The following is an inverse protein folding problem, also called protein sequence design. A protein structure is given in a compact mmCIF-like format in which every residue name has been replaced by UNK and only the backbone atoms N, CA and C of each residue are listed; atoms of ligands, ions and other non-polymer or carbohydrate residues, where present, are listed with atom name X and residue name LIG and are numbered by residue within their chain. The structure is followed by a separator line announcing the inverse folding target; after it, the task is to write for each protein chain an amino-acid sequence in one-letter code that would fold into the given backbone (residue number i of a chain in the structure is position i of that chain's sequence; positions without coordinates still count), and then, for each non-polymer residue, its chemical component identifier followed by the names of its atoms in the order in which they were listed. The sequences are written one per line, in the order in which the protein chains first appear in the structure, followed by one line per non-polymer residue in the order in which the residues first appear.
data_IF_760638754152
#
_entry.id   IF_760638754152
#
_cell.length_a   1.000
_cell.length_b   1.000
_cell.length_c   1.000
_cell.angle_alpha   90.00
_cell.angle_beta   90.00
_cell.angle_gamma   90.00
#
_symmetry.space_group_name_H-M   'P 1'
#
loop_
_entity.id
_entity.type
_entity.pdbx_description
1 polymer ?
#
# COMPACT_ATOMS: atom_id res chain seq x y z
N UNK A 1 12.43 -5.94 -23.52
CA UNK A 1 13.16 -4.77 -22.78
C UNK A 1 12.85 -3.67 -21.94
N UNK A 2 11.75 -3.63 -21.07
CA UNK A 2 11.10 -3.14 -19.95
C UNK A 2 10.91 -3.92 -18.84
N UNK A 3 10.64 -5.35 -18.56
CA UNK A 3 11.00 -6.21 -17.99
C UNK A 3 12.38 -6.12 -17.42
N UNK A 4 13.18 -5.99 -18.38
CA UNK A 4 14.41 -6.10 -18.15
C UNK A 4 15.17 -5.42 -17.15
N UNK A 5 14.72 -4.13 -17.62
CA UNK A 5 15.18 -3.22 -16.71
C UNK A 5 14.22 -2.93 -15.07
N UNK A 6 13.21 -2.99 -15.15
CA UNK A 6 12.56 -3.26 -14.03
C UNK A 6 13.54 -4.46 -12.83
N UNK A 7 13.82 -5.72 -13.57
CA UNK A 7 14.77 -6.70 -13.04
C UNK A 7 16.18 -5.76 -12.42
N UNK A 8 16.84 -5.23 -13.16
CA UNK A 8 17.95 -4.34 -12.87
C UNK A 8 17.77 -3.37 -11.81
N UNK A 9 16.76 -2.66 -12.20
CA UNK A 9 16.41 -1.68 -10.56
C UNK A 9 16.35 -2.49 -9.61
N UNK A 10 15.19 -3.36 -9.44
CA UNK A 10 15.21 -4.11 -8.33
C UNK A 10 16.77 -4.64 -7.95
N UNK A 11 17.03 -5.92 -8.72
CA UNK A 11 18.56 -6.07 -8.57
C UNK A 11 19.56 -5.02 -7.74
N UNK A 12 20.12 -3.97 -8.17
CA UNK A 12 20.75 -2.55 -8.00
C UNK A 12 20.33 -2.50 -6.30
N UNK A 13 18.84 -2.68 -6.05
CA UNK A 13 18.48 -2.62 -4.07
C UNK A 13 18.15 -3.48 -3.89
N UNK A 14 19.24 -4.87 -4.27
CA UNK A 14 19.42 -5.95 -3.55
C UNK A 14 18.39 -6.42 -3.60
N UNK A 15 17.29 -6.54 -3.86
CA UNK A 15 15.92 -7.05 -4.65
C UNK A 15 15.93 -8.31 -5.22
N UNK A 16 16.14 -9.43 -5.01
CA UNK A 16 15.64 -10.70 -6.04
C UNK A 16 14.60 -10.74 -6.42
N UNK A 17 13.93 -11.39 -7.57
CA UNK A 17 12.90 -11.64 -8.11
C UNK A 17 12.71 -13.43 -8.93
N UNK A 18 12.24 -14.08 -8.11
CA UNK A 18 12.07 -15.75 -8.87
C UNK A 18 11.39 -15.68 -9.63
N UNK A 19 11.72 -16.76 -11.01
CA UNK A 19 11.06 -16.54 -11.89
C UNK A 19 9.60 -17.07 -11.67
N UNK A 20 8.49 -17.62 -10.69
CA UNK A 20 7.96 -17.42 -10.34
C UNK A 20 7.10 -16.39 -10.29
N UNK A 21 7.54 -15.45 -9.29
CA UNK A 21 7.14 -13.76 -9.42
C UNK A 21 7.40 -13.25 -10.41
N UNK A 22 8.12 -13.14 -11.28
CA UNK A 22 7.85 -13.19 -12.57
C UNK A 22 6.84 -13.04 -13.57
N UNK A 23 6.70 -14.25 -13.58
CA UNK A 23 5.29 -14.70 -14.01
C UNK A 23 4.31 -14.25 -13.55
N UNK A 24 3.85 -14.19 -12.20
CA UNK A 24 2.56 -13.88 -11.53
C UNK A 24 2.34 -12.46 -12.09
N UNK A 25 3.68 -11.60 -11.54
CA UNK A 25 3.60 -10.03 -12.13
C UNK A 25 3.23 -9.85 -13.54
N UNK A 26 3.76 -11.15 -14.93
CA UNK A 26 3.48 -10.97 -16.17
C UNK A 26 2.23 -11.30 -16.06
N UNK A 27 1.80 -12.30 -15.32
CA UNK A 27 -0.01 -12.54 -15.68
C UNK A 27 -0.66 -11.34 -14.76
N UNK A 28 -0.47 -10.73 -14.01
CA UNK A 28 -1.14 -9.26 -13.40
C UNK A 28 -1.48 -8.25 -14.15
N UNK A 29 -0.37 -7.58 -14.40
CA UNK A 29 -0.42 -7.13 -15.80
C UNK A 29 -1.34 -6.92 -16.50
N UNK A 30 -0.95 -8.24 -17.40
CA UNK A 30 -1.77 -8.55 -18.47
C UNK A 30 -3.14 -8.25 -18.39
N UNK A 31 -3.84 -9.04 -17.26
CA UNK A 31 -5.00 -8.91 -16.56
C UNK A 31 -5.27 -7.57 -16.21
N UNK A 32 -4.02 -6.76 -15.38
CA UNK A 32 -5.03 -5.23 -15.38
C UNK A 32 -4.80 -4.67 -16.76
N UNK A 33 -4.33 -4.63 -17.69
CA UNK A 33 -4.47 -3.75 -18.70
C UNK A 33 -5.84 -4.40 -19.66
N UNK A 34 -5.80 -5.87 -19.60
CA UNK A 34 -7.74 -6.05 -20.03
C UNK A 34 -8.65 -5.67 -19.46
N UNK A 35 -8.17 -5.69 -17.69
CA UNK A 35 -10.15 -4.89 -16.91
C UNK A 35 -9.90 -3.59 -17.16
N UNK A 36 -8.33 -2.95 -17.52
CA UNK A 36 -8.84 -1.43 -16.77
C UNK A 36 -9.54 -1.16 -18.35
N UNK A 37 -9.87 -1.67 -19.48
CA UNK A 37 -10.59 -0.86 -20.58
C UNK A 37 -11.86 -0.91 -19.89
N UNK A 38 -12.17 -2.13 -19.35
CA UNK A 38 -13.70 -2.13 -18.57
C UNK A 38 -13.79 -1.59 -17.68
N UNK A 39 -13.16 -1.04 -16.78
CA UNK A 39 -13.24 -0.62 -15.47
C UNK A 39 -12.96 1.22 -14.87
N UNK A 40 -11.30 1.39 -15.65
CA UNK A 40 -10.32 2.01 -15.82
C UNK A 40 -10.18 1.95 -13.67
N UNK A 41 -9.04 1.33 -13.83
CA UNK A 41 -8.80 0.66 -12.54
C UNK A 41 -7.61 1.81 -12.11
N UNK A 42 -6.92 1.86 -13.04
CA UNK A 42 -5.65 2.80 -13.26
C UNK A 42 -5.45 4.08 -14.46
N UNK A 43 -4.86 4.77 -14.15
CA UNK A 43 -4.25 5.65 -15.62
C UNK A 43 -3.03 4.81 -16.18
N UNK A 44 -2.26 4.76 -15.53
CA UNK A 44 -0.91 3.96 -15.57
C UNK A 44 -0.90 2.41 -16.34
N UNK A 45 -0.83 2.45 -17.78
CA UNK A 45 -1.44 1.44 -18.49
C UNK A 45 -0.52 0.76 -19.43
N UNK A 46 0.71 1.77 -19.35
CA UNK A 46 2.13 1.24 -20.27
C UNK A 46 2.83 -0.01 -19.72
N UNK A 47 3.12 -0.93 -20.21
CA UNK A 47 4.39 -1.98 -19.79
C UNK A 47 5.45 -1.19 -18.91
N UNK A 48 5.75 0.22 -19.05
CA UNK A 48 6.63 0.78 -18.64
C UNK A 48 6.13 1.61 -17.00
N UNK A 49 4.87 1.63 -17.42
CA UNK A 49 4.21 2.49 -15.86
C UNK A 49 4.00 1.37 -15.22
N UNK A 50 3.88 0.00 -15.87
CA UNK A 50 3.11 -0.88 -14.82
C UNK A 50 4.33 -1.60 -13.90
N UNK A 51 5.13 -1.59 -14.57
CA UNK A 51 6.46 -2.05 -13.98
C UNK A 51 7.41 -1.40 -13.38
N UNK A 52 7.33 -0.37 -13.83
CA UNK A 52 8.27 1.14 -12.92
C UNK A 52 7.57 2.10 -11.56
N UNK A 53 6.21 2.10 -12.28
CA UNK A 53 5.19 2.87 -11.19
C UNK A 53 4.41 2.35 -10.29
N UNK A 54 3.94 1.11 -10.50
CA UNK A 54 2.94 -0.10 -9.74
C UNK A 54 4.54 -1.22 -9.12
N UNK A 55 4.60 -1.80 -10.01
CA UNK A 55 5.11 -3.03 -9.53
C UNK A 55 6.54 -2.64 -8.46
N UNK A 56 7.52 -2.05 -9.27
CA UNK A 56 8.54 -1.25 -8.22
C UNK A 56 8.46 0.08 -7.47
N UNK A 57 7.47 0.36 -7.50
CA UNK A 57 7.20 1.54 -6.68
C UNK A 57 6.47 0.70 -5.57
N UNK A 58 6.01 -0.27 -5.55
CA UNK A 58 5.03 -1.15 -4.90
C UNK A 58 6.48 -2.24 -3.36
N UNK A 59 7.05 -2.35 -4.76
CA UNK A 59 8.26 -3.39 -3.74
C UNK A 59 9.13 -2.57 -3.34
N UNK A 60 9.80 -1.91 -4.11
CA UNK A 60 10.92 -0.99 -3.39
C UNK A 60 10.74 -0.46 -2.00
N UNK A 61 9.82 -0.41 -1.01
CA UNK A 61 9.42 -0.23 0.49
C UNK A 61 9.77 -0.75 1.53
N UNK A 62 10.28 -2.65 0.55
CA UNK A 62 10.99 -3.64 0.80
C UNK A 62 12.33 -3.66 1.83
N UNK A 63 12.99 -2.68 1.06
CA UNK A 63 14.19 -1.96 1.36
C UNK A 63 14.33 -0.80 2.30
N UNK A 64 13.39 -0.44 2.55
CA UNK A 64 13.19 0.39 3.92
C UNK A 64 12.29 0.10 4.73
N UNK A 65 11.59 -1.19 5.05
CA UNK A 65 10.36 -1.66 6.17
C UNK A 65 10.81 -3.23 5.78
N UNK A 66 10.68 -3.92 7.04
CA UNK A 66 11.18 -5.38 7.03
C UNK A 66 9.39 -5.85 7.08
N UNK A 67 9.08 -6.66 6.05
CA UNK A 67 7.92 -7.33 6.06
C UNK A 67 7.86 -8.56 6.81
N UNK A 68 9.19 -9.20 6.93
CA UNK A 68 9.26 -10.37 7.73
C UNK A 68 8.94 -10.21 9.51
N UNK A 69 9.17 -8.96 9.87
CA UNK A 69 8.48 -8.89 11.05
C UNK A 69 7.34 -8.47 11.68
N UNK A 70 6.39 -8.63 10.81
CA UNK A 70 5.17 -8.22 10.95
C UNK A 70 4.15 -9.99 10.08
N UNK A 71 3.21 -10.23 10.84
CA UNK A 71 1.77 -11.29 10.68
C UNK A 71 0.86 -10.96 9.80
N UNK A 72 0.57 -9.40 9.64
CA UNK A 72 -0.66 -8.74 9.15
C UNK A 72 -0.54 -7.71 8.43
N UNK A 73 -1.17 -7.41 7.67
CA UNK A 73 -1.10 -6.10 7.18
C UNK A 73 -2.15 -5.66 6.49
N UNK A 74 -3.02 -4.82 6.34
CA UNK A 74 -3.69 -3.81 5.78
C UNK A 74 -3.40 -3.01 4.52
N UNK A 75 -3.58 -2.81 3.08
CA UNK A 75 -3.63 -2.06 2.06
C UNK A 75 -4.69 -1.35 1.99
N UNK A 76 -4.68 0.08 2.72
CA UNK A 76 -6.26 1.13 2.52
C UNK A 76 -6.11 1.79 1.11
N UNK A 77 -7.43 1.90 0.40
CA UNK A 77 -7.16 2.47 -0.42
C UNK A 77 -6.74 1.98 -1.40
N UNK A 78 -6.28 0.50 -1.59
CA UNK A 78 -5.40 -0.44 -2.38
C UNK A 78 -5.73 -0.33 -4.01
N UNK A 79 -6.65 0.14 -4.69
CA UNK A 79 -6.98 0.59 -5.17
C UNK A 79 -6.84 -0.65 -6.86
N UNK A 80 -5.96 -0.77 -8.09
CA UNK A 80 -5.65 -1.75 -8.60
C UNK A 80 -4.99 -3.17 -7.62
N UNK A 81 -4.50 -3.05 -6.25
CA UNK A 81 -3.66 -4.12 -5.60
C UNK A 81 -2.44 -3.13 -5.26
N UNK A 82 -2.39 -2.07 -5.49
CA UNK A 82 -1.11 -1.67 -5.04
C UNK A 82 -0.90 -0.91 -3.42
N UNK A 83 -0.29 -1.11 -2.48
CA UNK A 83 1.34 -1.80 -3.21
C UNK A 83 0.57 -3.50 -2.70
N UNK A 84 -0.21 -3.99 -2.22
CA UNK A 84 -0.66 -5.12 -1.48
C UNK A 84 -0.85 -6.24 -2.10
N UNK A 85 -1.20 -6.43 -3.34
CA UNK A 85 -1.07 -7.87 -4.05
C UNK A 85 -0.05 -7.82 -4.75
N UNK A 86 1.23 -6.55 -4.85
CA UNK A 86 2.96 -7.27 -5.02
C UNK A 86 3.26 -7.87 -3.72
N UNK A 87 3.42 -6.77 -2.69
CA UNK A 87 3.84 -7.12 -1.81
C UNK A 87 3.23 -9.02 -1.49
N UNK A 88 2.29 -9.33 -1.69
CA UNK A 88 1.70 -10.79 -1.21
C UNK A 88 2.67 -11.73 -2.49
N UNK A 89 2.99 -11.30 -3.09
CA UNK A 89 3.80 -12.46 -4.16
C UNK A 89 4.91 -12.49 -3.55
N UNK A 90 5.54 -11.08 -3.22
CA UNK A 90 7.03 -11.20 -2.46
C UNK A 90 6.98 -11.94 -0.95
N UNK A 91 5.80 -11.94 -0.17
CA UNK A 91 6.09 -12.20 1.11
C UNK A 91 4.85 -13.17 1.12
N UNK A 92 4.61 -14.33 0.42
CA UNK A 92 4.01 -14.98 0.43
C UNK A 92 3.09 -15.93 2.25
N UNK A 93 3.80 -15.43 2.96
CA UNK A 93 3.35 -15.77 4.50
C UNK A 93 2.20 -14.58 4.90
N UNK A 94 2.90 -13.39 4.28
CA UNK A 94 1.94 -12.02 5.15
C UNK A 94 0.55 -12.60 4.85
N UNK A 95 -0.45 -12.10 5.97
CA UNK A 95 -1.54 -11.71 5.73
C UNK A 95 -2.21 -10.72 5.15
N UNK A 96 -2.74 -10.54 4.32
CA UNK A 96 -3.10 -8.95 3.22
C UNK A 96 -4.52 -8.77 3.63
N UNK A 97 -4.83 -8.23 4.15
CA UNK A 97 -6.15 -7.17 3.51
C UNK A 97 -6.51 -5.86 2.71
N UNK A 98 -6.63 -6.29 1.37
CA UNK A 98 -6.79 -5.33 0.21
C UNK A 98 -8.69 -4.83 1.06
N UNK A 99 -7.95 -3.31 0.55
CA UNK A 99 -9.47 -2.46 1.46
C UNK A 99 -9.17 -1.14 0.51
N UNK A 100 -10.85 -1.49 -0.25
CA UNK A 100 -11.40 -0.43 -1.27
C UNK A 100 -12.85 0.22 -0.98
N UNK A 101 -13.64 1.12 -1.19
CA UNK A 101 -14.63 1.57 -1.44
C UNK A 101 -15.17 1.22 -2.41
N UNK A 102 -14.66 1.15 -3.66
CA UNK A 102 -15.14 0.79 -4.57
C UNK A 102 -15.05 -0.77 -5.04
N UNK A 103 -16.46 -1.11 -5.32
CA UNK A 103 -16.64 -2.35 -5.83
C UNK A 103 -15.80 -3.48 -7.69
N UNK A 104 -16.29 -2.45 -8.28
CA UNK A 104 -15.48 -2.65 -9.54
C UNK A 104 -13.58 -2.79 -9.01
N UNK A 105 -12.85 -2.49 -8.29
CA UNK A 105 -11.90 -2.67 -7.78
C UNK A 105 -11.89 -3.91 -7.09
N UNK A 106 -13.02 -4.07 -5.78
CA UNK A 106 -13.07 -5.54 -5.20
C UNK A 106 -13.09 -6.32 -5.92
N UNK A 107 -13.97 -6.65 -6.92
CA UNK A 107 -14.15 -7.51 -8.33
C UNK A 107 -12.95 -7.85 -8.99
N UNK A 108 -12.28 -6.81 -9.05
CA UNK A 108 -10.68 -7.09 -10.20
C UNK A 108 -9.82 -7.84 -8.95
N UNK A 109 -10.06 -7.52 -7.88
CA UNK A 109 -9.03 -8.05 -6.66
C UNK A 109 -9.17 -9.76 -6.31
N UNK A 110 -10.65 -9.81 -6.28
CA UNK A 110 -10.63 -11.18 -5.47
C UNK A 110 -10.12 -12.17 -7.13
N UNK A 111 -10.74 -11.54 -8.54
CA UNK A 111 -10.17 -12.04 -9.99
C UNK A 111 -8.91 -12.56 -9.71
N UNK A 112 -7.90 -11.17 -9.36
CA UNK A 112 -6.30 -11.56 -9.84
C UNK A 112 -5.87 -12.34 -8.22
N UNK A 113 -6.45 -12.45 -7.33
CA UNK A 113 -6.55 -13.61 -6.29
C UNK A 113 -6.49 -14.59 -6.72
N UNK A 114 -7.91 -14.96 -7.37
CA UNK A 114 -7.93 -16.51 -7.44
C UNK A 114 -6.89 -16.93 -9.10
N UNK A 115 -6.51 -15.84 -9.89
CA UNK A 115 -5.95 -16.04 -10.77
C UNK A 115 -4.81 -16.62 -10.73
N UNK A 116 -3.91 -15.92 -9.34
CA UNK A 116 -2.55 -16.09 -9.13
C UNK A 116 -2.38 -17.23 -8.15
N UNK A 117 -3.45 -17.66 -7.66
CA UNK A 117 -3.61 -18.92 -6.51
C UNK A 117 -2.91 -18.23 -4.55
N UNK A 118 -3.57 -16.80 -4.59
CA UNK A 118 -2.62 -16.18 -3.53
C UNK A 118 -3.28 -16.82 -2.36
N UNK A 119 -2.73 -17.16 -1.26
CA UNK A 119 -3.29 -17.73 -0.09
C UNK A 119 -3.17 -16.52 0.96
N UNK A 120 -3.73 -16.48 2.20
CA UNK A 120 -3.87 -15.91 3.25
C UNK A 120 -4.11 -14.04 2.83
N UNK A 121 -4.48 -14.21 2.23
CA UNK A 121 -5.03 -12.61 1.31
C UNK A 121 -6.33 -12.17 0.98
N UNK A 122 -7.23 -11.30 1.14
CA UNK A 122 -8.67 -10.97 1.08
C UNK A 122 -8.53 -9.42 0.63
N UNK A 123 -9.59 -9.81 -0.02
CA UNK A 123 -10.17 -8.28 -0.25
C UNK A 123 -11.54 -7.89 0.02
N UNK A 124 -11.53 -6.53 0.62
CA UNK A 124 -12.38 -5.63 1.65
C UNK A 124 -12.97 -4.93 0.91
N UNK A 125 -14.68 -4.99 0.56
CA UNK A 125 -15.16 -3.84 0.38
C UNK A 125 -15.59 -2.95 1.47
N UNK A 126 -14.98 -1.95 1.88
CA UNK A 126 -15.52 -0.86 2.85
C UNK A 126 -14.74 0.58 3.00
N UNK A 127 -15.03 1.12 3.57
CA UNK A 127 -14.67 2.54 3.44
C UNK A 127 -13.81 2.52 5.23
N UNK A 128 -12.86 3.09 5.33
CA UNK A 128 -11.94 3.13 6.41
C UNK A 128 -12.67 3.25 7.49
N UNK A 129 -13.77 3.85 7.77
CA UNK A 129 -14.25 3.93 9.01
C UNK A 129 -15.01 3.21 9.63
N UNK A 130 -15.65 2.65 8.34
CA UNK A 130 -16.94 1.21 8.97
C UNK A 130 -16.01 -0.26 9.09
N UNK A 131 -14.18 -0.56 9.12
CA UNK A 131 -13.52 -1.51 8.68
C UNK A 131 -13.33 -1.69 10.58
N UNK A 132 -14.00 -2.87 10.60
CA UNK A 132 -14.01 -3.80 11.99
C UNK A 132 -12.69 -4.61 11.84
N UNK A 133 -11.27 -4.16 11.53
CA UNK A 133 -10.08 -5.25 11.82
C UNK A 133 -9.17 -4.74 12.09
N UNK A 134 -8.63 -5.74 12.71
CA UNK A 134 -7.13 -5.66 13.32
C UNK A 134 -5.71 -5.91 12.54
N UNK A 135 -5.02 -5.22 12.34
CA UNK A 135 -3.77 -5.93 12.12
C UNK A 135 -1.86 -5.09 12.62
N UNK A 136 -1.17 -5.92 12.23
CA UNK A 136 0.10 -5.25 12.83
C UNK A 136 0.14 -3.67 12.24
N UNK A 137 0.26 -3.77 11.16
CA UNK A 137 0.18 -2.80 10.07
C UNK A 137 -0.84 -2.46 8.77
N UNK A 138 -1.22 -1.01 9.09
CA UNK A 138 -1.70 -0.24 8.07
C UNK A 138 -0.45 0.50 6.57
N UNK A 139 -0.71 -0.04 5.92
CA UNK A 139 -0.29 0.56 4.85
C UNK A 139 -0.90 1.44 3.79
N UNK A 140 -0.88 2.25 3.10
CA UNK A 140 -1.47 3.12 1.74
C UNK A 140 -0.41 3.88 0.97
N UNK A 141 -0.70 3.99 -0.01
CA UNK A 141 -0.33 4.30 -1.17
C UNK A 141 -0.82 5.54 -1.81
N UNK A 142 -0.57 6.47 -1.95
CA UNK A 142 -1.48 8.23 -2.63
C UNK A 142 -2.52 8.01 -2.21
N UNK A 143 -2.73 7.59 -1.08
CA UNK A 143 -4.44 7.87 -0.56
C UNK A 143 -4.50 9.67 0.38
N UNK A 144 -5.52 10.16 0.30
CA UNK A 144 -6.11 11.39 1.32
C UNK A 144 -4.79 12.08 1.61
N UNK A 145 -5.43 12.77 2.85
CA UNK A 145 -4.30 13.98 3.64
C UNK A 145 -3.72 12.67 5.05
N UNK A 146 -2.11 13.20 5.25
CA UNK A 146 -2.00 12.14 6.24
C UNK A 146 -2.61 11.93 7.30
N UNK A 147 -2.91 13.20 7.76
CA UNK A 147 -3.84 13.14 9.50
C UNK A 147 -4.96 12.94 9.78
N UNK A 148 -5.84 13.07 8.32
CA UNK A 148 -7.14 12.26 7.85
C UNK A 148 -6.48 10.75 7.74
N UNK A 149 -5.89 10.13 7.05
CA UNK A 149 -6.21 8.65 6.78
C UNK A 149 -5.28 7.78 8.41
N UNK A 150 -4.29 8.75 9.18
CA UNK A 150 -4.07 8.12 10.65
C UNK A 150 -4.75 8.47 11.50
N UNK A 151 -5.62 9.18 11.37
CA UNK A 151 -6.75 9.01 12.89
C UNK A 151 -7.91 8.02 12.22
N UNK A 152 -8.43 8.08 10.82
CA UNK A 152 -9.46 6.72 10.53
C UNK A 152 -8.86 5.58 10.67
N UNK A 153 -7.55 5.32 10.54
CA UNK A 153 -6.85 3.69 10.75
C UNK A 153 -6.46 3.49 11.84
N UNK A 154 -6.71 4.24 13.07
CA UNK A 154 -6.02 4.40 14.03
C UNK A 154 -5.81 3.33 14.63
N UNK A 155 -7.18 2.49 14.79
CA UNK A 155 -8.01 1.47 15.06
C UNK A 155 -7.56 0.08 14.34
N UNK A 156 -7.35 0.18 13.31
CA UNK A 156 -7.08 -0.66 12.29
C UNK A 156 -5.42 -1.51 13.04
N UNK A 157 -4.51 -0.32 12.81
CA UNK A 157 -2.87 -0.92 12.72
C UNK A 157 -2.79 -1.09 14.54
N UNK A 158 -1.72 -1.97 14.82
CA UNK A 158 -1.72 -2.15 15.93
C UNK A 158 -0.04 -1.85 16.77
N UNK A 159 1.03 -1.60 15.57
CA UNK A 159 2.09 -1.50 15.79
C UNK A 159 2.46 0.03 14.96
N UNK A 160 2.01 -0.26 13.79
CA UNK A 160 2.87 1.08 12.32
C UNK A 160 1.77 1.07 11.65
N UNK A 161 1.58 2.64 11.33
CA UNK A 161 1.21 3.20 9.96
C UNK A 161 2.00 3.53 8.87
N UNK A 162 2.49 2.66 7.29
CA UNK A 162 3.22 2.88 6.64
C UNK A 162 2.17 3.51 5.24
N UNK A 163 2.88 4.73 5.11
CA UNK A 163 2.19 6.00 4.15
C UNK A 163 3.70 6.02 3.23
N UNK A 164 2.75 5.40 1.97
CA UNK A 164 3.90 5.97 0.35
C UNK A 164 3.49 6.88 -0.01
N UNK A 165 4.29 8.44 -0.09
CA UNK A 165 3.79 9.16 -0.90
C UNK A 165 4.78 9.90 -1.91
N UNK A 166 3.69 10.91 -2.83
CA UNK A 166 4.69 11.38 -3.69
C UNK A 166 5.42 12.42 -3.51
N UNK A 167 5.14 13.32 -2.51
CA UNK A 167 6.05 14.69 -2.13
C UNK A 167 6.04 14.48 -0.83
N UNK A 168 7.06 15.07 -0.34
CA UNK A 168 7.11 15.23 1.22
C UNK A 168 6.07 16.49 1.72
N UNK A 169 5.72 15.64 2.68
CA UNK A 169 4.56 16.59 3.41
C UNK A 169 4.28 16.54 4.47
N UNK A 170 4.52 17.91 5.44
CA UNK A 170 4.42 18.25 6.63
C UNK A 170 3.96 17.55 7.57
N UNK A 171 3.97 17.00 8.45
CA UNK A 171 3.55 16.54 9.85
C UNK A 171 2.90 16.91 10.73
N UNK A 172 1.70 17.19 11.11
CA UNK A 172 1.22 17.96 12.17
C UNK A 172 1.94 17.49 13.19
N UNK A 173 2.54 18.50 14.75
CA UNK A 173 2.57 18.13 15.58
C UNK A 173 1.24 17.58 16.50
N UNK A 174 -0.04 18.54 16.31
CA UNK A 174 -1.06 18.22 17.09
C UNK A 174 -1.37 16.83 16.49
N UNK A 175 -0.90 15.92 14.87
CA UNK A 175 -1.36 14.36 15.13
C UNK A 175 -0.43 13.66 15.47
N UNK A 176 0.77 14.00 16.16
CA UNK A 176 1.70 13.03 16.81
C UNK A 176 1.38 12.82 18.08
N UNK A 177 1.19 14.16 18.70
CA UNK A 177 0.22 14.19 20.62
C UNK A 177 -0.47 13.16 20.73
N UNK A 178 -1.67 14.06 19.43
CA UNK A 178 -3.20 13.14 19.67
C UNK A 178 -3.21 11.51 19.41
N UNK A 179 -2.97 11.24 18.45
CA UNK A 179 -2.53 9.82 18.26
C UNK A 179 -1.46 9.02 18.94
N UNK A 180 -0.23 9.54 20.06
CA UNK A 180 0.72 9.11 20.49
C UNK A 180 1.69 8.35 18.99
N UNK A 181 1.67 9.10 18.51
CA UNK A 181 2.58 8.80 17.56
C UNK A 181 4.24 9.29 17.30
N UNK A 182 5.17 8.53 17.07
CA UNK A 182 6.41 8.79 16.93
C UNK A 182 6.91 8.73 15.64
N UNK A 183 7.30 9.27 14.88
CA UNK A 183 8.15 9.20 13.21
C UNK A 183 9.44 8.23 13.49
N UNK A 184 8.95 6.56 13.02
CA UNK A 184 10.53 5.94 13.24
C UNK A 184 10.97 5.95 12.38
N UNK A 185 10.66 6.12 10.66
CA UNK A 185 11.49 6.19 9.55
C UNK A 185 10.79 7.35 8.71
N UNK A 186 12.05 8.17 8.06
CA UNK A 186 11.05 9.15 7.02
C UNK A 186 12.80 8.90 5.97
N UNK A 187 11.96 8.39 4.70
CA UNK A 187 13.19 8.27 3.82
C UNK A 187 12.13 8.35 2.31
N UNK A 188 13.35 9.31 1.48
CA UNK A 188 12.65 9.86 0.03
C UNK A 188 14.00 8.52 -1.03
N UNK A 189 13.02 8.39 -1.84
CA UNK A 189 13.69 7.60 -3.11
C UNK A 189 13.17 7.97 -4.44
N UNK A 190 13.97 7.87 -5.37
CA UNK A 190 13.54 8.41 -6.63
C UNK A 190 13.19 7.32 -7.69
N UNK A 191 12.07 7.28 -8.39
CA UNK A 191 11.47 6.02 -9.05
C UNK A 191 12.34 5.83 -10.80
N UNK A 192 12.69 4.96 -10.65
CA UNK A 192 13.49 4.92 -12.30
C UNK A 192 13.11 5.48 -13.12
N UNK A 193 13.67 6.16 -14.06
CA UNK A 193 13.62 6.73 -15.23
C UNK A 193 12.46 8.13 -15.11
N UNK A 194 11.39 8.28 -14.47
CA UNK A 194 10.66 9.36 -14.17
C UNK A 194 11.25 10.48 -13.26
N UNK A 195 12.43 9.74 -12.04
CA UNK A 195 12.76 10.63 -11.53
C UNK A 195 12.05 11.42 -10.48
N UNK A 196 10.91 10.67 -10.43
CA UNK A 196 9.76 11.13 -9.37
C UNK A 196 10.29 10.93 -7.58
N UNK A 197 10.43 11.68 -7.27
CA UNK A 197 10.42 11.74 -5.74
C UNK A 197 9.32 11.15 -5.40
N UNK A 198 9.62 9.79 -4.34
CA UNK A 198 8.72 9.42 -3.34
C UNK A 198 9.24 9.22 -2.05
N UNK A 199 8.27 9.62 -1.14
CA UNK A 199 8.58 9.69 0.33
C UNK A 199 7.77 8.21 0.76
N UNK A 200 8.73 7.77 1.90
CA UNK A 200 8.01 6.54 2.88
C UNK A 200 8.11 7.04 4.44
N UNK A 201 6.93 7.15 5.07
CA UNK A 201 6.77 7.19 6.30
C UNK A 201 6.19 6.38 7.17
N UNK A 202 7.14 5.89 8.46
CA UNK A 202 6.73 5.00 9.09
C UNK A 202 6.40 5.73 10.34
N UNK A 203 5.21 5.76 10.61
CA UNK A 203 4.52 6.31 12.10
C UNK A 203 4.43 4.86 12.65
N UNK A 204 5.00 4.86 14.28
CA UNK A 204 5.00 4.14 15.46
C UNK A 204 3.71 4.41 16.34
N UNK A 205 3.28 3.53 16.66
CA UNK A 205 2.16 3.85 18.13
C UNK A 205 2.75 3.63 19.09
N UNK A 206 2.77 4.56 19.79
CA UNK A 206 3.72 4.27 21.20
C UNK A 206 2.23 3.35 22.19
N UNK A 207 1.72 4.17 22.25
CA UNK A 207 0.42 3.94 23.38
C UNK A 207 -1.33 4.28 22.53
N UNK A 208 -1.64 3.56 22.93
CA UNK A 208 -3.34 3.23 22.05
C UNK A 208 -3.86 5.14 23.15
N UNK A 209 -4.45 5.42 22.16
CA UNK A 209 -5.43 6.21 22.92
C UNK A 209 -6.91 6.26 22.54
N UNK A 210 -7.71 6.05 23.88
CA UNK A 210 -9.46 5.86 23.45
C UNK A 210 -9.81 7.16 23.41
N UNK A 211 -8.93 7.90 22.76
CA UNK A 211 -10.27 9.09 22.20
C UNK A 211 -10.42 9.16 21.06
N UNK A 212 -9.12 8.29 20.71
CA UNK A 212 -9.22 8.73 18.70
C UNK A 212 -9.70 7.04 18.64
N UNK A 213 -9.81 6.98 17.26
CA UNK A 213 -10.41 7.50 16.44
C UNK A 213 -11.41 8.67 17.05
N UNK A 214 -11.53 9.73 16.70
CA UNK A 214 -12.97 10.99 16.75
C UNK A 214 -14.07 10.17 15.56
N UNK A 215 -15.17 10.63 15.82
CA UNK A 215 -16.36 10.04 15.29
C UNK A 215 -15.87 10.60 14.04
N UNK A 216 -16.27 9.84 12.84
CA UNK A 216 -16.24 10.30 11.52
C UNK A 216 -16.37 12.05 11.20
N UNK A 217 -17.64 12.08 11.57
CA UNK A 217 -18.13 14.04 11.37
C UNK A 217 -17.44 14.77 11.77
N UNK A 218 -16.25 14.42 12.92
CA UNK A 218 -15.21 15.23 13.65
C UNK A 218 -14.41 15.74 12.74
N UNK A 219 -13.90 14.08 12.02
CA UNK A 219 -12.71 13.90 11.62
C UNK A 219 -12.79 14.73 10.29
N UNK A 220 -13.88 14.89 9.63
CA UNK A 220 -14.17 15.53 8.30
C UNK A 220 -14.54 16.96 8.52
N UNK A 221 -14.56 17.25 9.57
CA UNK A 221 -15.04 18.75 9.66
C UNK A 221 -13.73 19.84 10.10
N UNK A 222 -12.76 19.00 11.03
CA UNK A 222 -11.69 19.68 11.51
C UNK A 222 -10.52 18.02 11.42
N UNK A 223 -9.37 18.52 10.53
CA UNK A 223 -7.98 17.09 10.36
C UNK A 223 -7.53 17.88 11.70
N UNK A 224 -6.92 16.82 12.07
CA UNK A 224 -5.53 17.15 13.19
C UNK A 224 -4.50 17.77 12.39
#
# INVERSE_FOLDING_TARGET
MKENKFLKELEKNNILVSEAQLEMLNKYKKYLQEQNKLYNLTALITDEDIYLKHFYDSIIISKYYNFNNIESLADIGTGAGFPGVVLKIFFPNLKIYLVDSNNKKIKFLNDIIKMLDLKNIVAIHSRIEDLDIKTDIVIARAVGNISYLAELSYNVYQKELVLMRGRKEEISKNLLENLNLNIEKQEEYLLPIAKDIRNIIVFKKEKHNNKYPRKYILIKKQVL
#
